data_IF_577597283036
#
_entry.id   IF_577597283036
#
_cell.length_a   1.000
_cell.length_b   1.000
_cell.length_c   1.000
_cell.angle_alpha   90.00
_cell.angle_beta   90.00
_cell.angle_gamma   90.00
#
_symmetry.space_group_name_H-M   'P 1'
#
loop_
_entity.id
_entity.type
_entity.pdbx_description
1 polymer ?
#
# COMPACT_ATOMS: atom_id res chain seq x y z
N UNK A 1 -30.29 4.43 9.74
CA UNK A 1 -28.92 4.66 10.13
C UNK A 1 -27.92 4.13 9.26
N UNK A 2 -27.62 4.43 7.70
CA UNK A 2 -26.44 3.95 7.29
C UNK A 2 -25.10 4.31 7.97
N UNK A 3 -24.27 3.22 8.73
CA UNK A 3 -23.05 3.08 9.25
C UNK A 3 -22.00 2.64 7.69
N UNK A 4 -21.93 4.42 7.41
CA UNK A 4 -20.46 4.65 6.51
C UNK A 4 -19.18 4.23 7.27
N UNK A 5 -19.07 3.22 7.26
CA UNK A 5 -17.58 3.39 7.68
C UNK A 5 -16.98 3.84 6.28
N UNK A 6 -16.33 5.53 6.31
CA UNK A 6 -15.57 5.72 5.70
C UNK A 6 -14.21 5.80 5.75
N UNK A 7 -13.18 4.87 5.09
CA UNK A 7 -12.07 4.58 5.15
C UNK A 7 -11.70 5.82 4.53
N UNK A 8 -11.03 6.66 5.18
CA UNK A 8 -9.92 8.18 4.58
C UNK A 8 -9.08 7.01 4.32
N UNK A 9 -8.45 6.74 2.93
CA UNK A 9 -7.24 7.15 2.76
C UNK A 9 -7.07 7.60 1.28
N UNK A 10 -5.65 8.47 2.05
CA UNK A 10 -4.81 9.10 0.74
C UNK A 10 -5.44 9.51 -0.79
N UNK A 11 -4.85 10.49 -1.14
CA UNK A 11 -4.41 11.46 -2.37
C UNK A 11 -3.65 10.30 -3.21
N UNK A 12 -4.20 9.84 -4.01
CA UNK A 12 -3.54 9.43 -5.53
C UNK A 12 -4.40 10.97 -6.41
N UNK A 13 -3.26 10.83 -6.76
CA UNK A 13 -3.56 12.20 -8.17
C UNK A 13 -4.94 12.76 -8.51
N UNK A 14 -5.53 11.62 -8.75
CA UNK A 14 -7.13 11.64 -9.20
C UNK A 14 -7.96 11.12 -8.59
N UNK A 15 -7.55 10.73 -7.30
CA UNK A 15 -8.39 9.97 -6.38
C UNK A 15 -8.51 10.18 -4.86
N UNK A 16 -9.95 10.97 -4.62
CA UNK A 16 -10.05 11.50 -3.22
C UNK A 16 -10.66 10.67 -1.84
N UNK A 17 -10.87 9.63 -2.70
CA UNK A 17 -11.56 8.52 -1.22
C UNK A 17 -11.67 7.05 -2.11
N UNK A 18 -11.36 6.38 -1.64
CA UNK A 18 -11.43 4.66 -1.72
C UNK A 18 -13.17 4.06 -0.70
N UNK A 19 -13.65 3.79 -1.29
CA UNK A 19 -14.97 3.53 -0.29
C UNK A 19 -15.22 2.02 -1.03
N UNK A 20 -15.57 1.11 0.12
CA UNK A 20 -16.30 -0.39 -0.02
C UNK A 20 -17.34 -0.43 0.17
N UNK A 21 -18.97 -0.08 -0.60
CA UNK A 21 -20.20 -0.11 -0.97
C UNK A 21 -20.56 -1.48 -0.41
N UNK A 22 -21.80 -1.41 0.08
CA UNK A 22 -22.53 -2.93 0.04
C UNK A 22 -23.84 -2.51 -0.40
N UNK A 23 -24.47 -2.83 -1.68
CA UNK A 23 -25.64 -2.97 -2.61
C UNK A 23 -26.45 -4.25 -1.96
N UNK A 24 -27.77 -3.54 -1.40
CA UNK A 24 -28.31 -4.63 -0.83
C UNK A 24 -29.27 -4.79 -1.50
N UNK A 25 -29.93 -6.31 -1.98
CA UNK A 25 -30.42 -6.62 -3.26
C UNK A 25 -31.93 -7.55 -2.60
N UNK A 26 -32.91 -7.26 -1.85
CA UNK A 26 -33.70 -8.39 -1.60
C UNK A 26 -34.58 -9.22 -2.78
N UNK A 27 -33.96 -10.30 -2.90
CA UNK A 27 -34.54 -11.04 -3.83
C UNK A 27 -35.26 -12.36 -3.06
N UNK A 28 -36.55 -12.16 -2.86
CA UNK A 28 -37.10 -13.11 -1.90
C UNK A 28 -37.66 -12.89 -0.19
N UNK A 29 -36.90 -14.17 0.02
CA UNK A 29 -36.57 -14.42 1.42
C UNK A 29 -35.05 -13.95 1.34
N UNK A 30 -34.59 -14.33 0.45
CA UNK A 30 -32.88 -14.53 0.40
C UNK A 30 -32.21 -12.59 0.19
N UNK A 31 -31.38 -12.24 1.46
CA UNK A 31 -30.55 -11.74 0.95
C UNK A 31 -29.61 -11.53 0.63
N UNK A 32 -28.93 -11.06 -0.43
CA UNK A 32 -28.10 -11.06 -1.24
C UNK A 32 -27.49 -9.39 -0.99
N UNK A 33 -26.00 -9.98 -0.76
CA UNK A 33 -25.33 -8.60 -0.70
C UNK A 33 -23.99 -8.23 -1.78
N UNK A 34 -24.29 -7.43 -2.59
CA UNK A 34 -23.17 -6.77 -3.84
C UNK A 34 -21.93 -5.79 -3.26
N UNK A 35 -20.88 -6.42 -2.91
CA UNK A 35 -19.81 -5.37 -1.96
C UNK A 35 -18.88 -5.23 -3.47
N UNK A 36 -18.65 -3.91 -3.52
CA UNK A 36 -18.35 -2.90 -4.45
C UNK A 36 -17.30 -1.95 -4.13
N UNK A 37 -15.97 -1.66 -5.05
CA UNK A 37 -14.93 -0.78 -4.17
C UNK A 37 -15.33 0.59 -5.30
N UNK A 38 -15.79 1.92 -5.14
CA UNK A 38 -15.53 2.90 -5.46
C UNK A 38 -14.71 3.91 -5.13
N UNK A 39 -14.16 4.55 -6.67
CA UNK A 39 -13.25 5.33 -5.87
C UNK A 39 -14.12 6.91 -6.06
N UNK A 40 -14.01 7.97 -5.43
CA UNK A 40 -14.25 9.23 -5.71
C UNK A 40 -13.00 9.97 -6.55
N UNK A 41 -13.14 10.74 -7.80
CA UNK A 41 -12.31 10.90 -8.52
C UNK A 41 -12.89 12.77 -8.20
N UNK A 42 -12.05 13.33 -9.17
CA UNK A 42 -12.63 14.96 -9.57
C UNK A 42 -13.45 14.94 -10.10
N UNK A 43 -13.78 13.82 -11.38
CA UNK A 43 -14.92 13.95 -12.25
C UNK A 43 -16.03 13.16 -12.40
N UNK A 44 -16.17 12.57 -10.76
CA UNK A 44 -17.11 11.80 -10.61
C UNK A 44 -16.49 10.71 -9.64
N UNK A 45 -17.23 9.23 -9.57
CA UNK A 45 -17.37 7.91 -9.04
C UNK A 45 -17.01 7.21 -9.87
N UNK A 46 -16.03 6.45 -9.98
CA UNK A 46 -15.22 5.48 -10.48
C UNK A 46 -15.79 3.77 -10.18
N UNK A 47 -16.48 3.10 -10.88
CA UNK A 47 -16.13 1.50 -9.69
C UNK A 47 -14.91 0.89 -10.45
N UNK A 48 -14.27 0.39 -9.36
CA UNK A 48 -13.22 -0.19 -9.91
C UNK A 48 -13.14 -1.69 -10.97
N UNK A 49 -14.71 -2.01 -11.05
CA UNK A 49 -14.69 -3.81 -11.70
C UNK A 49 -15.09 -3.17 -13.39
N UNK A 50 -15.09 -2.10 -14.12
CA UNK A 50 -15.01 -1.63 -15.09
C UNK A 50 -14.04 -0.51 -15.56
N UNK A 51 -13.60 0.35 -15.05
CA UNK A 51 -12.79 1.68 -15.11
C UNK A 51 -11.86 1.99 -15.11
N UNK A 52 -10.97 1.33 -14.26
CA UNK A 52 -9.50 0.97 -13.55
C UNK A 52 -8.52 0.67 -14.41
N UNK A 53 -7.30 0.78 -14.23
CA UNK A 53 -6.14 0.23 -15.23
C UNK A 53 -5.83 -0.87 -14.03
N UNK A 54 -5.19 -1.62 -14.44
CA UNK A 54 -4.38 -2.73 -13.69
C UNK A 54 -3.35 -2.25 -12.66
N UNK A 55 -3.05 -1.14 -12.90
CA UNK A 55 -2.04 -0.86 -11.41
C UNK A 55 -2.71 0.06 -10.75
N UNK A 56 -4.54 0.88 -11.07
CA UNK A 56 -5.12 1.31 -10.71
C UNK A 56 -5.69 0.23 -9.13
N UNK A 57 -6.17 -0.65 -10.15
CA UNK A 57 -6.76 -1.80 -9.47
C UNK A 57 -5.32 -2.41 -8.03
N UNK A 58 -4.40 -2.69 -8.28
CA UNK A 58 -3.37 -2.85 -7.34
C UNK A 58 -2.59 -2.77 -6.89
N UNK A 59 -2.66 -0.54 -6.73
CA UNK A 59 -2.67 -0.04 -5.62
C UNK A 59 -3.75 0.16 -4.40
N UNK A 60 -5.22 0.20 -5.25
CA UNK A 60 -6.56 0.07 -4.40
C UNK A 60 -6.35 -1.34 -3.65
N UNK A 61 -5.92 -2.03 -4.22
CA UNK A 61 -6.12 -3.47 -3.38
C UNK A 61 -4.95 -3.32 -1.86
N UNK A 62 -3.84 -2.89 -2.10
CA UNK A 62 -2.96 -2.51 -0.86
C UNK A 62 -3.47 -1.64 -0.34
N UNK A 63 -4.09 -0.27 -0.59
CA UNK A 63 -4.58 0.13 0.19
C UNK A 63 -5.45 0.16 1.11
N UNK A 64 -6.61 -0.71 0.31
CA UNK A 64 -7.52 -1.43 1.37
C UNK A 64 -6.80 -2.62 2.22
N UNK A 65 -6.13 -2.94 2.28
CA UNK A 65 -5.46 -4.26 2.83
C UNK A 65 -4.77 -3.49 4.45
N UNK A 66 -4.17 -2.25 3.77
CA UNK A 66 -3.33 -1.13 4.95
C UNK A 66 -4.71 -0.83 5.90
N UNK A 67 -5.60 -0.48 5.28
CA UNK A 67 -7.11 0.37 6.25
C UNK A 67 -7.60 -1.06 6.78
N UNK A 68 -7.87 -1.97 6.33
CA UNK A 68 -7.94 -3.11 7.23
C UNK A 68 -7.16 -3.35 8.22
N UNK A 69 -5.59 -3.51 7.93
CA UNK A 69 -4.93 -3.78 8.90
C UNK A 69 -4.42 -2.74 9.93
N UNK A 70 -4.67 -1.47 9.52
CA UNK A 70 -5.07 -0.25 10.76
C UNK A 70 -6.28 -0.39 11.71
N UNK A 71 -7.51 -0.60 11.02
CA UNK A 71 -8.80 -0.89 11.61
C UNK A 71 -8.62 -2.31 12.62
N UNK A 72 -8.46 -2.98 11.75
CA UNK A 72 -8.65 -4.55 12.89
C UNK A 72 -7.34 -5.16 13.46
N UNK A 73 -6.21 -4.74 13.36
CA UNK A 73 -5.03 -5.10 13.69
C UNK A 73 -3.69 -3.71 14.65
N UNK A 74 -4.85 -2.86 15.33
CA UNK A 74 -4.90 -1.96 16.32
C UNK A 74 -3.67 -2.67 17.22
N UNK A 75 -3.28 -3.56 17.85
CA UNK A 75 -1.83 -3.88 18.35
C UNK A 75 -1.58 -4.74 17.62
N UNK A 76 -1.26 -5.10 16.41
CA UNK A 76 -0.35 -5.66 15.19
C UNK A 76 0.89 -4.75 15.27
N UNK A 77 2.29 -4.86 16.04
CA UNK A 77 3.13 -3.81 15.79
C UNK A 77 3.88 -4.06 14.17
N UNK A 78 3.96 -5.22 13.68
CA UNK A 78 4.44 -5.40 12.41
C UNK A 78 3.46 -5.40 11.16
N UNK A 79 3.93 -4.92 10.17
CA UNK A 79 3.77 -4.71 8.73
C UNK A 79 4.13 -5.21 7.70
N UNK A 80 4.14 -6.11 7.21
CA UNK A 80 5.24 -6.51 6.17
C UNK A 80 4.25 -6.91 4.70
N UNK A 81 4.97 -6.11 3.43
CA UNK A 81 4.86 -5.76 1.97
C UNK A 81 5.55 -6.60 1.48
N UNK A 82 5.26 -7.60 0.87
CA UNK A 82 6.31 -8.48 -0.08
C UNK A 82 5.76 -7.58 -1.68
N UNK A 83 7.09 -7.11 -2.43
CA UNK A 83 6.84 -7.33 -4.09
C UNK A 83 5.84 -5.96 -4.05
N UNK A 84 5.70 -4.88 -2.93
CA UNK A 84 4.47 -4.08 -3.20
C UNK A 84 4.43 -2.86 -4.35
N UNK A 85 5.56 -2.35 -5.37
CA UNK A 85 5.57 -1.95 -6.60
C UNK A 85 5.28 -2.87 -7.94
N UNK A 86 5.40 -3.88 -7.69
CA UNK A 86 4.85 -5.28 -8.68
C UNK A 86 3.88 -4.61 -10.02
N UNK A 87 3.93 -4.51 -11.01
CA UNK A 87 2.95 -4.27 -12.17
C UNK A 87 2.94 -2.74 -12.19
N UNK A 88 2.96 -1.99 -11.26
CA UNK A 88 2.76 -1.02 -10.89
C UNK A 88 3.79 0.41 -11.81
N UNK A 89 3.33 1.25 -12.39
CA UNK A 89 3.38 2.63 -13.05
C UNK A 89 4.65 3.38 -12.01
N UNK A 90 5.59 4.49 -12.43
CA UNK A 90 6.46 4.80 -11.62
C UNK A 90 5.24 5.94 -11.21
N UNK A 91 4.40 6.65 -11.92
CA UNK A 91 3.51 7.41 -10.78
C UNK A 91 2.16 6.32 -9.35
N UNK A 92 2.26 5.46 -10.01
CA UNK A 92 1.19 4.86 -9.18
C UNK A 92 2.38 4.23 -8.18
N UNK A 93 4.02 3.85 -8.05
CA UNK A 93 4.55 3.67 -7.51
C UNK A 93 4.79 4.85 -6.18
N UNK A 94 5.02 6.04 -7.06
CA UNK A 94 5.18 7.29 -6.07
C UNK A 94 4.33 7.53 -4.55
N UNK A 95 2.58 6.92 -5.44
CA UNK A 95 1.62 7.41 -4.66
C UNK A 95 1.82 6.22 -4.04
N UNK A 96 2.23 4.89 -4.47
CA UNK A 96 2.53 4.01 -2.96
C UNK A 96 3.23 4.35 -1.92
N UNK A 97 4.24 4.92 -2.17
CA UNK A 97 5.87 5.53 -1.18
C UNK A 97 5.09 6.70 -0.19
N UNK A 98 4.32 7.45 -0.93
CA UNK A 98 4.18 8.79 -0.16
C UNK A 98 2.50 8.04 0.95
N UNK A 99 1.77 7.13 0.58
CA UNK A 99 0.92 6.48 1.38
C UNK A 99 1.56 5.97 2.63
N UNK A 100 3.14 4.99 2.43
CA UNK A 100 3.23 4.40 3.32
C UNK A 100 4.22 5.11 4.08
N UNK A 101 4.52 6.53 3.92
CA UNK A 101 5.24 7.56 4.09
C UNK A 101 4.36 8.08 5.71
N UNK A 102 3.07 8.31 5.14
CA UNK A 102 2.15 8.75 5.83
C UNK A 102 1.84 8.17 6.61
N UNK A 103 1.62 6.41 7.08
CA UNK A 103 1.43 5.53 7.50
C UNK A 103 2.68 5.75 8.69
N UNK A 104 4.05 5.60 8.30
CA UNK A 104 4.83 5.56 9.08
C UNK A 104 4.90 6.85 9.98
N UNK A 105 4.67 8.06 9.73
CA UNK A 105 4.39 8.78 10.12
C UNK A 105 3.39 9.19 11.47
N UNK A 106 2.27 8.81 10.74
CA UNK A 106 1.07 8.83 11.86
C UNK A 106 1.15 7.40 13.24
N UNK A 107 2.16 6.69 12.59
CA UNK A 107 2.62 5.51 14.08
C UNK A 107 4.39 5.59 14.58
N UNK A 108 4.48 6.74 13.97
CA UNK A 108 5.80 7.30 14.60
C UNK A 108 6.13 7.33 16.25
N UNK A 109 5.15 7.96 17.09
CA UNK A 109 5.07 7.41 18.26
C UNK A 109 4.43 5.86 19.05
N UNK A 110 4.56 5.08 17.60
CA UNK A 110 3.89 3.62 18.61
C UNK A 110 5.20 3.04 18.34
N UNK A 111 6.04 2.87 19.67
CA UNK A 111 6.94 2.03 19.98
C UNK A 111 7.10 0.55 19.49
N UNK A 112 6.07 -0.23 19.42
CA UNK A 112 5.82 -1.09 18.77
C UNK A 112 5.68 -1.62 16.96
N UNK A 113 5.64 -0.27 16.52
CA UNK A 113 4.95 -0.03 14.86
C UNK A 113 6.27 -0.56 14.16
N UNK A 114 6.39 -1.45 13.23
CA UNK A 114 7.26 -2.25 12.32
C UNK A 114 7.43 -2.13 11.28
N UNK A 115 7.67 -1.24 10.18
CA UNK A 115 7.14 -1.83 8.52
C UNK A 115 8.20 -2.40 8.19
N UNK A 116 8.17 -3.96 7.27
CA UNK A 116 8.72 -4.38 6.71
C UNK A 116 8.19 -4.38 4.77
N UNK A 117 9.37 -4.24 4.55
CA UNK A 117 9.19 -3.92 2.80
C UNK A 117 10.13 -4.65 2.17
N UNK A 118 9.79 -5.53 1.42
CA UNK A 118 11.07 -6.42 0.36
C UNK A 118 10.16 -6.18 -0.59
N UNK A 119 11.37 -5.71 -1.69
CA UNK A 119 11.34 -5.50 -2.90
C UNK A 119 13.31 -5.14 -3.13
N UNK A 120 12.98 -5.55 -5.06
CA UNK A 120 13.97 -5.43 -5.92
C UNK A 120 13.92 -3.90 -6.40
N UNK A 121 13.48 -3.27 -6.50
CA UNK A 121 12.94 -1.76 -7.05
C UNK A 121 14.12 -0.97 -6.10
N UNK A 122 14.95 -0.41 -6.61
CA UNK A 122 15.96 0.75 -5.86
C UNK A 122 15.35 2.09 -6.02
N UNK A 123 14.46 2.48 -7.05
CA UNK A 123 13.80 3.88 -6.66
C UNK A 123 12.52 3.73 -5.62
N UNK A 124 12.18 3.01 -5.30
CA UNK A 124 10.96 2.48 -4.71
C UNK A 124 11.88 3.08 -3.40
N UNK A 125 12.64 1.69 -3.21
CA UNK A 125 13.68 1.90 -1.49
C UNK A 125 14.05 2.86 -1.80
N UNK A 126 14.71 4.28 -2.36
CA UNK A 126 15.14 5.50 -1.87
C UNK A 126 14.01 6.57 -1.94
N UNK A 127 12.28 6.25 -2.48
CA UNK A 127 11.82 7.24 -2.47
C UNK A 127 10.94 6.79 -0.86
N UNK A 128 11.03 5.59 -0.43
CA UNK A 128 10.41 5.26 0.71
C UNK A 128 11.57 5.20 2.12
N UNK A 129 12.62 5.23 1.59
CA UNK A 129 13.87 5.23 2.65
C UNK A 129 14.53 5.97 2.97
N UNK A 130 14.60 6.89 2.19
CA UNK A 130 15.43 8.59 2.57
C UNK A 130 15.26 9.19 3.22
N UNK A 131 14.12 9.36 4.07
CA UNK A 131 13.85 10.10 5.44
C UNK A 131 13.92 9.38 6.17
N UNK A 132 13.76 8.16 5.93
CA UNK A 132 13.23 7.02 7.42
C UNK A 132 14.39 6.18 7.72
N UNK A 133 15.59 5.69 6.87
CA UNK A 133 16.17 5.12 6.62
C UNK A 133 17.83 4.97 6.47
N UNK A 134 18.71 4.63 7.28
CA UNK A 134 19.70 4.73 7.07
C UNK A 134 20.60 3.96 6.09
N UNK A 135 20.06 2.60 6.41
CA UNK A 135 20.83 1.01 6.07
C UNK A 135 19.43 0.30 5.75
N UNK A 136 19.58 -0.32 4.67
CA UNK A 136 18.63 -1.87 4.11
C UNK A 136 19.72 -2.70 4.40
N UNK A 137 19.08 -4.36 4.79
CA UNK A 137 19.26 -5.48 4.45
C UNK A 137 19.25 -6.16 2.92
N UNK A 138 20.64 -6.04 2.08
CA UNK A 138 20.25 -6.80 0.68
C UNK A 138 20.72 -8.61 1.31
N UNK A 139 19.31 -9.10 0.32
CA UNK A 139 19.63 -10.51 0.64
C UNK A 139 20.25 -10.65 -1.66
N UNK A 140 21.26 -11.40 -1.18
CA UNK A 140 21.84 -12.05 -2.85
C UNK A 140 22.38 -13.37 -2.47
N UNK A 141 22.23 -14.05 -3.38
CA UNK A 141 23.18 -15.44 -3.92
C UNK A 141 24.51 -15.33 -3.86
N UNK A 142 25.08 -16.02 -3.08
CA UNK A 142 26.59 -16.10 -3.09
C UNK A 142 27.26 -16.73 -3.88
N UNK A 143 28.44 -17.39 -4.54
CA UNK A 143 29.18 -18.68 -5.62
C UNK A 143 28.49 -19.91 -5.52
N UNK A 144 28.43 -19.99 -4.38
CA UNK A 144 27.51 -21.63 -4.04
C UNK A 144 25.76 -21.51 -3.96
N UNK A 145 25.55 -20.63 -4.70
CA UNK A 145 23.86 -20.36 -4.47
C UNK A 145 23.20 -20.25 -2.99
N UNK A 146 24.16 -19.87 -2.46
CA UNK A 146 23.42 -19.82 -0.84
C UNK A 146 23.47 -18.54 -0.53
N UNK A 147 22.08 -18.26 0.17
CA UNK A 147 21.61 -17.09 0.33
C UNK A 147 22.79 -16.39 1.35
N UNK A 148 23.18 -14.75 0.75
CA UNK A 148 23.75 -13.63 1.70
C UNK A 148 23.00 -13.01 2.26
N UNK A 149 22.76 -12.52 3.46
CA UNK A 149 21.99 -11.20 4.19
C UNK A 149 23.24 -10.52 4.20
N UNK A 150 22.99 -8.62 4.15
CA UNK A 150 23.95 -8.01 4.14
C UNK A 150 23.48 -6.64 4.67
N UNK A 151 23.60 -5.73 5.76
CA UNK A 151 23.26 -4.52 6.34
C UNK A 151 24.40 -3.85 4.83
N UNK A 152 23.49 -2.80 4.31
CA UNK A 152 23.95 -1.74 3.08
C UNK A 152 23.49 -0.59 3.99
N UNK A 153 24.17 0.79 3.16
CA UNK A 153 23.41 2.05 3.52
C UNK A 153 22.90 2.06 2.16
N UNK A 154 21.56 3.01 2.55
CA UNK A 154 20.72 3.74 1.42
C UNK A 154 21.50 4.73 0.80
N UNK A 155 22.79 5.28 0.79
CA UNK A 155 23.42 6.66 0.19
C UNK A 155 24.36 5.24 -1.21
N UNK A 156 24.20 3.96 -0.47
CA UNK A 156 25.03 3.04 -2.00
C UNK A 156 24.22 2.46 -2.83
N UNK A 157 23.27 2.71 -2.51
CA UNK A 157 22.08 2.10 -4.11
C UNK A 157 22.43 2.95 -5.40
N UNK A 158 22.72 4.42 -5.13
CA UNK A 158 23.11 5.46 -6.13
C UNK A 158 24.43 6.22 -6.25
N UNK A 159 25.18 6.11 -5.39
CA UNK A 159 26.41 6.07 -5.08
C UNK A 159 27.54 5.41 -6.07
N UNK A 160 27.33 4.94 -6.53
CA UNK A 160 28.44 3.81 -7.45
C UNK A 160 27.93 4.77 -8.61
N UNK A 161 29.24 6.09 -9.38
CA UNK A 161 29.07 6.62 -10.44
C UNK A 161 30.93 6.83 -10.23
#
# INVERSE_FOLDING_TARGET
>A
MENRNIINILIIENIKYIEIRSDYEKIGRSRNYNYRIVFGAKNGELDMRGRCSAGQKILASIIIRLALAETFCNNCGILCLDEPTTNLDDDNSRSLANSLREIIQSRSEDRNFQLIVITHDPVFVDLLGSDYCDSYYQVRKDNDNFSKVSLKSISSIFGGK
#
